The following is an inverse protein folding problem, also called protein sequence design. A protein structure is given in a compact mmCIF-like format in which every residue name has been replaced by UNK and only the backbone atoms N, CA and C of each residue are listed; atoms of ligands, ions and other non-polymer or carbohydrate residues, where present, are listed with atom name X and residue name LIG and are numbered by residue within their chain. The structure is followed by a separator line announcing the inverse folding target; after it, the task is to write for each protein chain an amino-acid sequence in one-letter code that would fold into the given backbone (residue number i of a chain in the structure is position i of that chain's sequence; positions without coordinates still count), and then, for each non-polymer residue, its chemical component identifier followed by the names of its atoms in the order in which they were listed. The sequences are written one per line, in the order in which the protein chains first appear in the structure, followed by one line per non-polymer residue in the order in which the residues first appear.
data_IF_241149758639
#
_entry.id   IF_241149758639
#
_cell.length_a   1.000
_cell.length_b   1.000
_cell.length_c   1.000
_cell.angle_alpha   90.00
_cell.angle_beta   90.00
_cell.angle_gamma   90.00
#
_symmetry.space_group_name_H-M   'P 1'
#
loop_
_entity.id
_entity.type
_entity.pdbx_description
1 polymer ?
#
# COMPACT_ATOMS: atom_id res chain seq x y z
N UNK A 1 11.72 4.14 -15.19
CA UNK A 1 11.23 5.26 -14.26
C UNK A 1 12.04 4.82 -13.02
N UNK A 2 13.00 5.70 -12.20
CA UNK A 2 13.26 5.65 -10.74
C UNK A 2 11.96 5.59 -9.55
N UNK A 3 11.77 4.33 -9.35
CA UNK A 3 10.66 3.90 -8.65
C UNK A 3 10.47 4.47 -7.11
N UNK A 4 10.42 5.62 -6.52
CA UNK A 4 10.09 6.40 -5.73
C UNK A 4 9.78 6.08 -4.20
N UNK A 5 9.05 5.04 -4.27
CA UNK A 5 8.60 4.53 -3.30
C UNK A 5 9.42 3.19 -2.81
N UNK A 6 10.97 2.96 -3.37
CA UNK A 6 12.05 2.22 -2.89
C UNK A 6 12.67 2.82 -1.80
N UNK A 7 12.33 3.87 -1.60
CA UNK A 7 12.92 5.19 -0.93
C UNK A 7 12.20 5.03 0.19
N UNK A 8 11.19 4.93 0.46
CA UNK A 8 10.11 4.99 1.70
C UNK A 8 10.52 3.79 2.58
N UNK A 9 10.57 3.78 3.73
CA UNK A 9 9.74 3.26 5.35
C UNK A 9 8.82 1.91 4.88
N UNK A 10 8.80 1.05 5.74
CA UNK A 10 8.31 -0.02 5.12
C UNK A 10 6.73 0.37 6.16
N UNK A 11 6.77 1.25 7.15
CA UNK A 11 5.56 2.10 7.65
C UNK A 11 4.70 3.12 7.11
N UNK A 12 6.13 4.11 6.58
CA UNK A 12 5.61 5.09 5.53
C UNK A 12 4.66 4.45 4.02
N UNK A 13 5.33 3.77 3.64
CA UNK A 13 4.95 2.82 2.56
C UNK A 13 3.20 2.35 3.23
N UNK A 14 3.19 2.13 3.85
CA UNK A 14 1.64 0.79 4.24
C UNK A 14 0.82 2.17 4.72
N UNK A 15 1.59 3.22 5.41
CA UNK A 15 0.48 4.38 5.48
C UNK A 15 0.48 5.37 4.17
N UNK A 16 0.95 5.36 3.40
CA UNK A 16 0.72 6.07 2.09
C UNK A 16 -0.32 5.16 1.13
N UNK A 17 -0.84 3.94 1.15
CA UNK A 17 -1.55 3.02 0.60
C UNK A 17 -2.58 3.53 0.38
N UNK A 18 -2.58 3.29 2.03
CA UNK A 18 -4.20 3.39 3.22
C UNK A 18 -4.85 4.86 2.35
N UNK A 19 -3.84 6.09 3.09
CA UNK A 19 -3.95 7.28 3.05
C UNK A 19 -4.78 7.65 1.26
N UNK A 20 -3.61 6.56 0.18
CA UNK A 20 -4.29 7.02 -1.19
C UNK A 20 -5.80 6.60 -1.68
N UNK A 21 -6.07 5.21 -0.77
CA UNK A 21 -7.47 4.67 -0.80
C UNK A 21 -8.49 5.86 -0.64
N UNK A 22 -8.02 6.44 0.93
CA UNK A 22 -8.97 6.85 1.75
C UNK A 22 -9.64 8.48 1.25
N UNK A 23 -8.00 8.63 -0.09
CA UNK A 23 -8.18 9.86 -0.65
C UNK A 23 -8.63 9.45 -2.09
N UNK A 24 -9.06 8.31 -2.40
CA UNK A 24 -9.67 8.23 -3.50
C UNK A 24 -8.73 8.62 -4.86
N UNK A 25 -7.29 8.35 -4.63
CA UNK A 25 -6.07 8.69 -5.59
C UNK A 25 -6.28 7.74 -7.35
N UNK A 26 -5.44 8.63 -8.20
CA UNK A 26 -5.61 7.39 -9.13
C UNK A 26 -5.39 6.30 -8.78
N UNK A 27 -5.71 5.09 -9.62
CA UNK A 27 -6.05 3.62 -9.52
C UNK A 27 -4.00 2.88 -9.73
N UNK A 28 -4.03 3.42 -10.81
CA UNK A 28 -2.19 3.15 -11.22
C UNK A 28 -1.36 3.43 -10.01
N UNK A 29 -1.37 4.66 -9.52
CA UNK A 29 -0.55 5.05 -8.06
C UNK A 29 -0.88 3.98 -7.23
N UNK A 30 -2.00 3.77 -6.95
CA UNK A 30 -2.48 2.41 -5.72
C UNK A 30 -2.15 1.40 -6.10
N UNK A 31 -1.87 1.08 -7.56
CA UNK A 31 -1.08 -0.08 -7.69
C UNK A 31 0.25 0.10 -7.79
N UNK A 32 1.07 0.89 -8.26
CA UNK A 32 2.45 0.94 -7.79
C UNK A 32 2.74 0.80 -6.18
N UNK A 33 2.21 1.31 -5.23
CA UNK A 33 2.22 0.96 -3.56
C UNK A 33 2.00 -0.45 -3.29
N UNK A 34 0.78 -0.75 -3.96
CA UNK A 34 0.96 -2.50 -3.49
C UNK A 34 1.73 -3.29 -4.19
N UNK A 35 1.98 -3.02 -5.33
CA UNK A 35 2.90 -3.74 -5.91
C UNK A 35 4.28 -3.90 -5.02
N UNK A 36 4.56 -2.20 -4.60
CA UNK A 36 5.71 -2.49 -4.01
C UNK A 36 5.80 -2.84 -2.31
N UNK A 37 4.85 -3.06 -1.88
CA UNK A 37 4.21 -3.48 -0.62
C UNK A 37 4.22 -5.02 -0.68
N UNK A 38 4.01 -5.19 -2.34
CA UNK A 38 4.12 -7.10 -2.09
C UNK A 38 5.48 -7.44 -2.46
N UNK A 39 5.83 -6.16 -3.12
CA UNK A 39 7.50 -7.05 -3.32
C UNK A 39 8.14 -7.42 -2.20
N UNK A 40 7.59 -6.06 -0.75
CA UNK A 40 8.60 -6.40 0.63
C UNK A 40 8.19 -7.52 1.19
N UNK A 41 6.92 -7.85 0.60
CA UNK A 41 6.16 -8.82 2.01
C UNK A 41 5.06 -8.35 2.82
N UNK A 42 5.38 -7.04 3.29
CA UNK A 42 4.33 -6.21 3.93
C UNK A 42 2.59 -6.62 4.17
N UNK A 43 2.21 -7.22 2.61
CA UNK A 43 0.44 -7.44 3.01
C UNK A 43 0.52 -8.74 3.98
N UNK A 44 1.74 -9.51 4.25
CA UNK A 44 1.02 -10.60 5.10
C UNK A 44 1.71 -10.47 6.69
N UNK A 45 2.55 -9.69 6.77
CA UNK A 45 2.87 -8.96 7.99
C UNK A 45 1.93 -8.41 9.13
N UNK A 46 0.94 -8.04 8.54
CA UNK A 46 -0.21 -6.73 8.92
C UNK A 46 -1.30 -8.07 8.70
N UNK A 47 -1.78 -8.76 8.99
CA UNK A 47 -2.52 -9.76 8.43
C UNK A 47 -3.88 -9.18 9.17
N UNK A 48 -3.81 -8.80 10.43
CA UNK A 48 -5.09 -7.99 11.28
C UNK A 48 -5.86 -6.65 9.94
N UNK A 49 -4.87 -5.95 9.38
CA UNK A 49 -5.44 -4.76 8.72
C UNK A 49 -6.15 -5.18 7.45
N UNK A 50 -5.52 -5.72 7.00
CA UNK A 50 -5.99 -6.07 4.99
C UNK A 50 -7.20 -6.96 5.40
N UNK A 51 -7.66 -7.84 5.80
CA UNK A 51 -8.87 -8.73 6.16
C UNK A 51 -10.00 -7.50 6.62
N UNK A 52 -9.78 -6.74 7.52
CA UNK A 52 -11.08 -5.65 7.76
C UNK A 52 -11.38 -4.72 6.92
N UNK A 53 -10.35 -3.91 6.01
CA UNK A 53 -10.56 -3.06 4.75
C UNK A 53 -11.25 -3.95 3.42
N UNK A 54 -11.49 -5.03 3.37
CA UNK A 54 -11.79 -5.75 1.84
C UNK A 54 -13.13 -5.89 2.58
N UNK A 55 -13.68 -6.24 3.58
CA UNK A 55 -14.68 -6.57 4.08
C UNK A 55 -16.05 -5.24 4.54
N UNK A 56 -15.55 -4.15 3.92
CA UNK A 56 -16.22 -2.58 3.95
C UNK A 56 -16.21 -2.11 2.75
N UNK A 57 -15.83 -2.52 1.57
CA UNK A 57 -16.16 -2.13 -0.10
C UNK A 57 -16.78 -3.35 -0.49
#
# INVERSE_FOLDING_TARGET
MFNSLVLLSDELLVESYFKSIELQLNHDFIALIKEELERRNLLKKNDSLLLLKESVL
#
